data_IF_972509261639
#
_entry.id   IF_972509261639
#
_cell.length_a   1.000
_cell.length_b   1.000
_cell.length_c   1.000
_cell.angle_alpha   90.00
_cell.angle_beta   90.00
_cell.angle_gamma   90.00
#
_symmetry.space_group_name_H-M   'P 1'
#
loop_
_entity.id
_entity.type
_entity.pdbx_description
1 polymer ?
#
# COMPACT_ATOMS: atom_id res chain seq x y z
N UNK A 1 27.06 -21.12 3.54
CA UNK A 1 26.88 -20.60 2.49
C UNK A 1 25.32 -19.97 2.61
N UNK A 2 25.35 -18.59 3.21
CA UNK A 2 24.29 -18.12 3.08
C UNK A 2 23.11 -18.09 1.91
N UNK A 3 21.77 -18.37 2.55
CA UNK A 3 20.92 -18.63 1.28
C UNK A 3 20.47 -17.17 1.15
N UNK A 4 21.49 -16.53 -0.01
CA UNK A 4 20.56 -15.24 -0.22
C UNK A 4 19.13 -15.68 -0.86
N UNK A 5 18.52 -15.02 0.05
CA UNK A 5 16.71 -15.12 -0.03
C UNK A 5 16.48 -14.28 -1.02
N UNK A 6 15.78 -15.40 -2.02
CA UNK A 6 14.94 -14.49 -3.55
C UNK A 6 13.87 -13.42 -2.94
N UNK A 7 14.42 -11.93 -3.38
CA UNK A 7 13.51 -11.06 -3.26
C UNK A 7 12.55 -11.13 -5.05
N UNK A 8 11.51 -10.92 -4.39
CA UNK A 8 10.38 -10.87 -5.53
C UNK A 8 10.09 -8.92 -5.74
N UNK A 9 10.34 -9.00 -6.51
CA UNK A 9 10.06 -7.16 -7.16
C UNK A 9 8.83 -7.67 -8.38
N UNK A 10 7.66 -7.03 -7.56
CA UNK A 10 6.18 -6.57 -8.22
C UNK A 10 6.31 -4.71 -9.01
N UNK A 11 6.07 -4.96 -9.97
CA UNK A 11 5.91 -3.54 -10.69
C UNK A 11 4.42 -3.03 -10.56
N UNK A 12 4.14 -2.12 -9.92
CA UNK A 12 2.94 -1.61 -9.57
C UNK A 12 2.35 -0.26 -10.64
N UNK A 13 1.30 -0.56 -11.60
CA UNK A 13 0.77 0.70 -12.17
C UNK A 13 -0.32 1.18 -11.53
N UNK A 14 0.02 2.76 -11.10
CA UNK A 14 -1.79 3.60 -10.89
C UNK A 14 -2.56 3.32 -11.88
N UNK A 15 -3.71 2.66 -12.10
CA UNK A 15 -4.35 2.33 -12.97
C UNK A 15 -5.99 2.62 -11.89
N UNK A 16 -6.96 2.59 -12.50
CA UNK A 16 -8.83 2.44 -12.39
C UNK A 16 -8.55 0.92 -12.12
N UNK A 17 -9.13 0.32 -11.22
CA UNK A 17 -8.78 -1.00 -10.93
C UNK A 17 -10.77 -1.09 -11.78
N UNK A 18 -11.12 -2.59 -12.82
CA UNK A 18 -12.28 -2.14 -13.58
C UNK A 18 -13.21 -2.80 -12.66
N UNK A 19 -14.53 -2.42 -12.35
CA UNK A 19 -15.61 -2.41 -11.53
C UNK A 19 -15.21 -1.52 -10.01
N UNK A 20 -14.45 -0.66 -10.01
CA UNK A 20 -13.95 0.15 -8.73
C UNK A 20 -15.33 1.03 -8.82
N UNK A 21 -15.47 1.10 -7.47
CA UNK A 21 -16.87 2.46 -7.70
C UNK A 21 -16.62 4.12 -8.12
N UNK A 22 -17.32 4.26 -8.69
CA UNK A 22 -17.31 5.84 -9.31
C UNK A 22 -17.57 6.56 -8.38
N UNK A 23 -17.22 6.61 -7.09
CA UNK A 23 -17.88 7.40 -5.88
C UNK A 23 -16.35 8.36 -5.70
N UNK A 24 -16.99 9.63 -4.69
CA UNK A 24 -16.16 10.08 -3.88
C UNK A 24 -15.11 9.52 -3.73
N UNK A 25 -14.06 9.52 -4.54
CA UNK A 25 -12.23 8.94 -3.55
C UNK A 25 -12.06 9.36 -2.15
N UNK A 26 -12.08 8.86 -1.36
CA UNK A 26 -11.38 9.09 0.25
C UNK A 26 -10.86 9.82 0.04
N UNK A 27 -10.45 11.33 0.79
CA UNK A 27 -10.07 12.42 0.32
C UNK A 27 -8.85 12.41 1.45
N UNK A 28 -7.98 10.94 1.92
CA UNK A 28 -7.31 11.52 2.70
C UNK A 28 -6.45 12.78 3.17
N UNK A 29 -6.15 13.24 4.27
CA UNK A 29 -5.37 14.81 4.23
C UNK A 29 -3.89 14.19 4.18
N UNK A 30 -2.86 14.76 3.24
CA UNK A 30 -1.80 15.02 3.73
C UNK A 30 -0.79 14.20 4.47
N UNK A 31 -1.10 14.88 5.96
CA UNK A 31 -1.29 14.32 7.09
C UNK A 31 -1.49 12.95 7.11
N UNK A 32 -2.52 12.21 6.99
CA UNK A 32 -2.84 10.70 7.10
C UNK A 32 -2.15 9.80 5.77
N UNK A 33 -1.88 10.44 4.77
CA UNK A 33 -1.17 9.71 4.35
C UNK A 33 0.21 9.59 4.68
N UNK A 34 1.20 10.86 4.93
CA UNK A 34 2.33 10.84 5.55
C UNK A 34 2.44 9.90 7.08
N UNK A 35 1.39 9.44 7.66
CA UNK A 35 1.21 8.45 8.92
C UNK A 35 0.98 7.48 8.52
N UNK A 36 -0.19 7.06 7.32
CA UNK A 36 -0.08 5.86 6.66
C UNK A 36 1.47 5.15 6.55
N UNK A 37 1.88 5.98 5.60
CA UNK A 37 3.37 5.34 4.69
C UNK A 37 4.28 4.78 5.87
N UNK A 38 4.04 5.66 7.40
CA UNK A 38 5.40 5.48 7.82
C UNK A 38 5.12 3.69 8.42
N UNK A 39 3.63 3.91 8.54
CA UNK A 39 2.92 2.56 9.46
C UNK A 39 2.96 1.26 8.54
N UNK A 40 2.59 1.60 7.46
CA UNK A 40 2.24 0.94 5.99
C UNK A 40 4.39 0.29 6.35
N UNK A 41 5.22 0.76 6.55
CA UNK A 41 6.77 0.25 6.45
C UNK A 41 7.38 -0.61 7.72
N UNK A 42 6.59 -0.66 8.68
CA UNK A 42 6.69 -1.51 9.99
C UNK A 42 6.98 -2.64 9.42
N UNK A 43 7.39 -3.81 10.32
CA UNK A 43 7.47 -5.04 9.81
C UNK A 43 6.11 -5.76 10.48
N UNK A 44 5.34 -6.64 9.51
CA UNK A 44 4.48 -7.66 9.99
C UNK A 44 2.95 -6.63 9.61
N UNK A 45 3.00 -5.14 9.61
CA UNK A 45 2.01 -4.34 9.03
C UNK A 45 1.19 -4.95 7.83
N UNK A 46 -0.08 -5.10 8.03
CA UNK A 46 -1.27 -5.29 7.02
C UNK A 46 -1.44 -3.95 6.56
N UNK A 47 -1.04 -3.71 4.79
CA UNK A 47 -1.29 -2.36 4.44
C UNK A 47 -3.17 -2.27 3.91
N UNK A 48 -3.73 -3.61 4.15
CA UNK A 48 -5.03 -3.65 3.84
C UNK A 48 -5.55 -3.31 5.31
N UNK A 49 -5.44 -3.56 6.25
CA UNK A 49 -6.02 -3.38 7.21
C UNK A 49 -5.62 -1.80 7.73
N UNK A 50 -4.61 -1.31 7.52
CA UNK A 50 -4.05 0.29 7.53
C UNK A 50 -5.06 0.68 6.66
N UNK A 51 -5.96 0.11 5.42
CA UNK A 51 -6.25 1.30 4.36
C UNK A 51 -8.09 1.48 4.65
N UNK A 52 -8.27 0.79 5.53
CA UNK A 52 -9.94 0.10 5.56
C UNK A 52 -10.21 1.47 6.30
#
# INVERSE_FOLDING_TARGET
>A
MPTTGSFQLVEAFVGRLDGAPVGERRRWSDEFKAQAVTAALEPGINVSALAR
#
